data_IF_104071970966
#
_entry.id   IF_104071970966
#
_cell.length_a   1.000
_cell.length_b   1.000
_cell.length_c   1.000
_cell.angle_alpha   90.00
_cell.angle_beta   90.00
_cell.angle_gamma   90.00
#
_symmetry.space_group_name_H-M   'P 1'
#
loop_
_entity.id
_entity.type
_entity.pdbx_description
1 polymer ?
#
# COMPACT_ATOMS: atom_id res chain seq x y z
N UNK A 1 -8.47 -15.59 -22.79
CA UNK A 1 -8.90 -14.44 -22.11
C UNK A 1 -7.72 -13.82 -21.28
N UNK A 2 -7.87 -12.99 -20.74
CA UNK A 2 -6.80 -12.30 -20.00
C UNK A 2 -6.81 -12.85 -18.59
N UNK A 3 -5.51 -13.27 -18.02
CA UNK A 3 -5.04 -14.06 -16.69
C UNK A 3 -5.59 -13.02 -15.76
N UNK A 4 -6.13 -13.79 -14.30
CA UNK A 4 -6.73 -13.03 -13.39
C UNK A 4 -5.69 -13.34 -12.28
N UNK A 5 -5.01 -12.06 -11.89
CA UNK A 5 -4.37 -12.68 -10.48
C UNK A 5 -5.13 -12.15 -9.32
N UNK A 6 -4.35 -13.14 -8.31
CA UNK A 6 -4.97 -13.09 -6.72
C UNK A 6 -5.03 -12.59 -6.13
N UNK A 7 -5.91 -12.09 -5.13
CA UNK A 7 -6.17 -10.93 -4.03
C UNK A 7 -6.61 -11.58 -2.88
N UNK A 8 -5.52 -11.22 -1.66
CA UNK A 8 -5.71 -11.78 -0.49
C UNK A 8 -5.52 -10.71 0.44
N UNK A 9 -7.13 -10.93 1.19
CA UNK A 9 -7.27 -10.11 2.46
C UNK A 9 -6.94 -10.09 3.41
N UNK A 10 -6.06 -9.37 4.20
CA UNK A 10 -4.99 -9.52 5.78
C UNK A 10 -5.87 -7.98 6.60
N UNK A 11 -5.62 -8.21 8.07
CA UNK A 11 -5.57 -6.97 8.90
C UNK A 11 -3.91 -7.09 9.62
N UNK A 12 -4.15 -5.93 9.97
CA UNK A 12 -2.56 -5.70 10.15
C UNK A 12 -2.66 -5.09 11.99
N UNK A 13 -2.56 -5.33 12.57
CA UNK A 13 -2.73 -4.63 13.77
C UNK A 13 -1.62 -4.42 14.99
N UNK A 14 -0.33 -4.51 14.58
CA UNK A 14 0.74 -5.12 15.18
C UNK A 14 1.63 -4.08 14.78
N UNK A 15 1.24 -2.70 14.15
CA UNK A 15 2.30 -1.22 14.12
C UNK A 15 3.02 -0.72 15.33
N UNK A 16 3.86 -0.74 15.39
CA UNK A 16 5.00 0.12 16.29
C UNK A 16 5.01 1.81 15.95
N UNK A 17 4.62 1.64 14.83
CA UNK A 17 4.79 3.25 14.14
C UNK A 17 3.58 3.99 14.21
N UNK A 18 2.21 3.07 14.31
CA UNK A 18 0.68 3.81 14.86
C UNK A 18 0.26 2.73 15.58
N UNK A 19 0.79 2.86 17.21
CA UNK A 19 0.52 2.07 17.86
C UNK A 19 -0.95 1.96 18.33
N UNK A 20 -1.86 0.60 18.40
CA UNK A 20 -2.90 0.31 18.52
C UNK A 20 -4.10 0.67 17.55
N UNK A 21 -3.37 0.82 16.18
CA UNK A 21 -4.08 1.05 15.26
C UNK A 21 -4.09 -0.56 14.78
N UNK A 22 -5.51 -0.77 14.06
CA UNK A 22 -5.90 -1.86 13.14
C UNK A 22 -6.26 -1.44 12.08
N UNK A 23 -5.83 -2.28 10.61
CA UNK A 23 -6.26 -1.81 9.12
C UNK A 23 -6.18 -3.35 8.22
N UNK A 24 -7.01 -2.64 7.38
CA UNK A 24 -7.46 -3.93 6.41
C UNK A 24 -6.08 -3.70 5.11
N UNK A 25 -5.67 -4.88 4.65
CA UNK A 25 -4.90 -4.72 3.76
C UNK A 25 -4.92 -5.82 2.43
N UNK A 26 -4.91 -5.56 1.13
CA UNK A 26 -5.14 -6.25 0.36
C UNK A 26 -3.72 -6.43 -0.21
N UNK A 27 -3.37 -7.71 -1.03
CA UNK A 27 -2.01 -8.31 -1.52
C UNK A 27 -2.46 -8.30 -3.02
N UNK A 28 -2.48 -8.10 -3.92
CA UNK A 28 -2.95 -8.70 -5.27
C UNK A 28 -1.82 -9.42 -6.01
N UNK A 29 -1.64 -10.27 -6.73
CA UNK A 29 -0.66 -11.31 -6.78
C UNK A 29 -0.59 -11.46 -8.30
N UNK A 30 -0.15 -11.18 -9.73
CA UNK A 30 -0.89 -11.23 -11.04
C UNK A 30 -0.21 -12.79 -11.12
N UNK A 31 -0.87 -13.25 -12.49
CA UNK A 31 -0.95 -14.74 -12.28
C UNK A 31 0.40 -15.00 -13.43
N UNK A 32 1.05 -14.11 -13.49
CA UNK A 32 2.86 -14.46 -14.02
C UNK A 32 3.49 -14.29 -13.32
N UNK A 33 3.14 -13.98 -11.87
CA UNK A 33 4.08 -13.88 -11.01
C UNK A 33 4.70 -15.30 -10.65
N UNK A 34 6.24 -15.32 -10.39
CA UNK A 34 6.92 -16.59 -9.87
C UNK A 34 8.18 -16.46 -9.00
N UNK A 35 8.09 -17.23 -7.77
CA UNK A 35 9.03 -16.73 -6.72
C UNK A 35 10.61 -16.79 -6.86
N UNK A 36 10.91 -17.07 -8.82
CA UNK A 36 12.38 -16.85 -8.73
C UNK A 36 13.02 -15.70 -9.38
N UNK A 37 11.72 -14.84 -9.34
CA UNK A 37 12.37 -13.13 -9.31
C UNK A 37 11.57 -12.34 -8.49
N UNK A 38 12.08 -11.45 -7.89
CA UNK A 38 11.20 -10.48 -6.97
C UNK A 38 10.53 -9.59 -7.81
N UNK A 39 9.08 -9.23 -7.66
CA UNK A 39 8.27 -8.37 -8.40
C UNK A 39 8.34 -7.25 -7.88
N UNK A 40 7.89 -6.24 -9.22
CA UNK A 40 7.81 -5.10 -9.01
C UNK A 40 6.64 -4.80 -8.19
N UNK A 41 6.88 -3.15 -7.29
CA UNK A 41 5.79 -3.37 -6.10
C UNK A 41 5.14 -1.67 -6.26
N UNK A 42 3.71 -1.95 -5.96
CA UNK A 42 2.86 -1.01 -6.49
C UNK A 42 2.47 -0.91 -4.84
N UNK A 43 1.85 0.18 -4.46
CA UNK A 43 1.35 0.43 -2.95
C UNK A 43 0.75 1.79 -2.88
N UNK A 44 -1.08 1.22 -2.42
CA UNK A 44 -2.22 2.33 -2.58
C UNK A 44 -2.93 2.59 -1.60
N UNK A 45 -2.49 3.90 -1.23
CA UNK A 45 -3.33 4.30 -0.03
C UNK A 45 -5.10 3.93 -0.27
N UNK A 46 -5.94 4.48 1.08
CA UNK A 46 -7.27 3.83 0.99
C UNK A 46 -7.34 2.69 -0.04
N UNK A 47 -6.97 1.56 0.27
CA UNK A 47 -7.03 0.25 -0.49
C UNK A 47 -7.08 -0.02 -1.85
N UNK A 48 -8.51 -0.76 -2.12
CA UNK A 48 -8.29 -0.99 -4.01
C UNK A 48 -9.05 0.29 -4.26
N UNK A 49 -8.70 0.87 -5.27
CA UNK A 49 -9.10 2.20 -6.08
C UNK A 49 -9.00 1.59 -7.73
N UNK A 50 -10.22 2.91 -8.40
CA UNK A 50 -9.79 2.18 -9.64
C UNK A 50 -9.78 0.99 -10.69
N UNK A 51 -10.34 0.24 -9.99
CA UNK A 51 -10.46 -1.42 -10.39
C UNK A 51 -9.08 -1.70 -10.89
N UNK A 52 -8.17 -1.36 -9.93
CA UNK A 52 -6.44 -1.25 -10.28
C UNK A 52 -5.78 -3.20 -10.58
N UNK A 53 -6.74 -4.02 -9.68
CA UNK A 53 -6.65 -5.08 -10.08
C UNK A 53 -6.93 -5.85 -11.52
N UNK A 54 -7.76 -5.53 -11.66
CA UNK A 54 -8.20 -5.40 -13.54
C UNK A 54 -7.34 -4.69 -14.32
N UNK A 55 -7.06 -3.53 -13.87
CA UNK A 55 -6.28 -2.74 -14.78
C UNK A 55 -4.88 -3.17 -14.87
N UNK A 56 -4.24 -3.93 -13.93
CA UNK A 56 -3.08 -4.34 -13.87
C UNK A 56 -2.68 -5.78 -14.68
N UNK A 57 -3.80 -6.80 -14.40
CA UNK A 57 -3.95 -8.21 -15.12
C UNK A 57 -4.18 -7.70 -16.74
N UNK A 58 -4.35 -6.62 -17.30
CA UNK A 58 -4.65 -6.08 -18.19
C UNK A 58 -2.88 -6.02 -18.98
N UNK A 59 -2.53 -4.97 -18.38
CA UNK A 59 -1.31 -3.98 -18.70
C UNK A 59 0.11 -4.93 -18.43
N UNK A 60 -0.05 -6.01 -17.93
CA UNK A 60 0.91 -7.34 -17.19
C UNK A 60 0.53 -7.84 -18.84
N UNK A 61 -0.92 -8.20 -19.13
CA UNK A 61 -0.96 -9.37 -19.90
C UNK A 61 -0.26 -8.57 -21.46
N UNK A 62 -0.24 -7.43 -21.60
CA UNK A 62 0.14 -6.78 -22.87
C UNK A 62 1.41 -6.47 -23.07
N UNK A 63 2.49 -6.79 -21.68
CA UNK A 63 3.43 -6.62 -21.68
C UNK A 63 4.13 -4.90 -21.36
N UNK A 64 2.48 -4.21 -21.43
CA UNK A 64 2.65 -2.45 -20.85
C UNK A 64 3.01 -2.19 -19.15
N UNK A 65 3.30 -3.69 -18.84
CA UNK A 65 3.58 -3.09 -17.41
C UNK A 65 4.43 -4.49 -16.64
N UNK A 66 5.21 -4.33 -16.33
CA UNK A 66 6.09 -5.78 -15.39
C UNK A 66 5.18 -6.39 -14.58
N UNK A 67 5.86 -7.51 -14.29
CA UNK A 67 5.03 -8.42 -13.26
C UNK A 67 4.95 -7.24 -11.92
N UNK A 68 4.32 -7.19 -11.37
CA UNK A 68 4.16 -6.13 -10.18
C UNK A 68 3.04 -6.51 -9.20
N UNK A 69 3.42 -7.24 -8.04
CA UNK A 69 2.35 -6.94 -6.52
C UNK A 69 1.90 -5.88 -5.95
N UNK A 70 0.79 -5.66 -6.48
CA UNK A 70 0.35 -4.20 -5.43
C UNK A 70 -0.55 -4.92 -4.01
N UNK A 71 0.00 -3.33 -3.10
CA UNK A 71 -0.12 -3.51 -1.98
C UNK A 71 -1.26 -2.47 -1.64
N UNK A 72 -2.12 -2.83 -1.21
CA UNK A 72 -3.65 -1.84 -0.85
C UNK A 72 -3.86 -1.73 0.82
N UNK A 73 -3.33 -0.98 1.52
CA UNK A 73 -3.39 -0.30 2.46
C UNK A 73 -4.40 0.67 2.77
N UNK A 74 -5.34 0.21 3.79
CA UNK A 74 -6.55 1.21 4.61
C UNK A 74 -5.85 2.00 5.70
N UNK A 75 -6.05 3.30 5.68
CA UNK A 75 -5.66 4.01 7.31
C UNK A 75 -6.24 3.15 8.26
N UNK A 76 -5.33 3.40 9.06
CA UNK A 76 -5.58 2.83 10.76
C UNK A 76 -6.60 3.05 11.39
N UNK A 77 -7.23 2.19 12.13
CA UNK A 77 -8.20 2.71 12.66
C UNK A 77 -8.02 1.89 14.35
N UNK A 78 -8.42 3.04 15.22
CA UNK A 78 -7.85 2.65 16.86
C UNK A 78 -9.45 2.18 16.85
N UNK A 79 -9.96 1.14 17.70
CA UNK A 79 -11.24 0.64 17.88
C UNK A 79 -11.62 0.78 19.36
N UNK A 80 -12.54 1.67 19.79
CA UNK A 80 -13.45 1.92 20.62
C UNK A 80 -13.36 0.74 21.85
N UNK A 81 -13.25 0.87 23.08
CA UNK A 81 -13.07 -0.01 24.01
C UNK A 81 -14.80 -1.10 23.95
N UNK A 82 -14.30 -2.44 23.89
CA UNK A 82 -16.08 -3.41 24.04
C UNK A 82 -16.81 -2.53 25.33
N UNK A 83 -18.12 -2.16 24.90
CA UNK A 83 -19.15 -1.81 26.29
C UNK A 83 -18.94 -0.44 26.28
N UNK A 84 -18.22 0.58 25.85
CA UNK A 84 -18.18 2.06 25.88
C UNK A 84 -19.21 2.32 24.95
N UNK A 85 -19.83 3.62 24.74
CA UNK A 85 -20.22 4.32 24.03
C UNK A 85 -19.58 4.86 23.07
N UNK A 86 -18.36 4.95 22.95
CA UNK A 86 -17.14 5.22 22.14
C UNK A 86 -17.21 5.07 20.43
N UNK A 87 -17.02 5.82 19.94
CA UNK A 87 -17.21 5.63 18.21
C UNK A 87 -15.60 4.91 17.95
N UNK A 88 -14.90 4.45 17.11
CA UNK A 88 -13.94 3.83 16.73
C UNK A 88 -13.15 4.98 15.86
N UNK A 89 -11.51 5.27 16.13
CA UNK A 89 -11.50 6.53 16.11
C UNK A 89 -10.37 6.03 14.56
N UNK A 90 -10.69 7.03 13.22
CA UNK A 90 -10.19 7.44 12.41
C UNK A 90 -8.64 7.68 12.23
N UNK A 91 -8.10 6.94 11.81
CA UNK A 91 -6.44 7.83 11.54
C UNK A 91 -5.63 8.19 10.83
N UNK A 92 -6.58 8.23 9.44
CA UNK A 92 -6.44 8.45 8.37
C UNK A 92 -5.28 9.96 7.89
N UNK A 93 -6.31 10.96 8.50
CA UNK A 93 -5.25 12.72 8.65
C UNK A 93 -4.16 12.50 9.57
N UNK A 94 -3.77 11.94 10.45
CA UNK A 94 -3.00 11.45 11.11
C UNK A 94 -1.64 11.01 10.75
N UNK A 95 -2.23 9.89 9.93
CA UNK A 95 -0.97 9.11 8.78
C UNK A 95 -0.81 9.75 7.93
N UNK A 96 -1.68 10.54 6.97
CA UNK A 96 -1.84 10.57 5.72
C UNK A 96 -1.29 12.05 5.45
N UNK A 97 -1.77 12.77 6.48
CA UNK A 97 -1.55 14.57 6.71
C UNK A 97 -0.42 14.88 6.86
N UNK A 98 0.27 13.66 7.70
CA UNK A 98 1.60 13.86 8.36
C UNK A 98 2.97 14.56 7.79
N UNK A 99 3.72 15.54 8.03
CA UNK A 99 4.96 16.34 7.47
C UNK A 99 6.47 14.81 7.99
N UNK A 100 7.36 14.23 7.18
CA UNK A 100 8.21 13.51 7.68
C UNK A 100 7.75 11.84 7.29
N UNK A 101 8.75 11.04 7.75
CA UNK A 101 8.88 9.70 7.29
C UNK A 101 8.16 8.81 7.65
N UNK A 102 7.31 8.85 8.67
CA UNK A 102 7.01 7.92 9.53
C UNK A 102 5.40 6.90 8.50
N UNK A 103 5.02 7.58 7.70
CA UNK A 103 4.29 6.74 6.75
C UNK A 103 5.24 6.00 6.00
N UNK A 104 6.28 6.32 5.20
CA UNK A 104 7.58 5.60 4.51
C UNK A 104 7.98 4.63 5.09
N UNK A 105 8.43 5.14 6.50
CA UNK A 105 9.29 3.77 7.60
C UNK A 105 8.25 2.53 7.28
N UNK A 106 6.30 3.07 8.31
CA UNK A 106 5.93 1.97 8.14
C UNK A 106 5.50 0.94 6.85
N UNK A 107 5.40 1.46 5.62
CA UNK A 107 5.76 0.78 4.67
C UNK A 107 6.27 -0.13 4.87
N UNK A 108 7.40 0.14 5.00
CA UNK A 108 9.04 0.25 4.13
C UNK A 108 9.67 -1.15 5.81
N UNK A 109 9.04 -0.69 6.97
CA UNK A 109 9.61 -1.75 7.66
C UNK A 109 8.39 -2.96 8.43
N UNK A 110 7.16 -2.45 8.44
CA UNK A 110 5.87 -3.48 9.16
C UNK A 110 5.65 -3.68 7.47
N UNK A 111 4.53 -3.16 6.95
CA UNK A 111 3.70 -3.66 5.57
C UNK A 111 4.66 -4.90 4.62
N UNK A 112 5.71 -3.93 3.79
CA UNK A 112 6.34 -4.92 2.88
C UNK A 112 6.85 -5.90 3.64
N UNK A 113 7.98 -6.21 4.66
CA UNK A 113 8.07 -7.48 5.39
C UNK A 113 6.54 -8.31 6.11
N UNK A 114 5.26 -8.43 6.40
CA UNK A 114 4.71 -8.50 6.48
C UNK A 114 4.00 -8.78 5.28
N UNK A 115 4.01 -8.86 4.05
CA UNK A 115 3.64 -9.14 2.65
C UNK A 115 4.23 -9.94 2.12
N UNK A 116 5.93 -10.28 2.57
CA UNK A 116 6.90 -11.41 2.22
C UNK A 116 6.82 -12.20 2.88
N UNK A 117 5.87 -12.41 4.24
CA UNK A 117 5.51 -13.44 5.19
C UNK A 117 4.05 -14.12 4.54
N UNK A 118 3.34 -13.80 4.18
CA UNK A 118 2.01 -14.32 2.72
C UNK A 118 2.44 -15.08 1.65
N UNK A 119 1.77 -16.11 1.61
CA UNK A 119 1.81 -16.59 0.57
C UNK A 119 0.93 -16.92 -0.29
N UNK A 120 0.42 -17.28 -1.30
CA UNK A 120 -0.86 -17.53 -2.70
C UNK A 120 -1.60 -18.55 -2.44
N UNK A 121 -2.75 -18.80 -2.46
CA UNK A 121 -3.60 -19.76 -2.28
C UNK A 121 -3.02 -21.34 -3.13
N UNK A 122 -1.93 -20.83 -3.78
CA UNK A 122 -1.31 -22.00 -4.47
C UNK A 122 -0.05 -22.21 -3.89
N UNK A 123 0.55 -21.93 -3.11
CA UNK A 123 1.81 -21.50 -1.98
C UNK A 123 3.18 -20.72 -2.36
N UNK A 124 2.50 -20.20 -3.77
CA UNK A 124 3.98 -19.24 -3.57
C UNK A 124 4.41 -18.38 -2.64
N UNK A 125 5.62 -18.43 -2.56
CA UNK A 125 5.97 -17.23 -1.48
C UNK A 125 6.00 -15.66 -2.27
N UNK A 126 6.17 -15.05 -1.43
CA UNK A 126 5.33 -13.53 -2.06
C UNK A 126 7.47 -12.78 -2.13
N UNK A 127 7.75 -12.56 -2.99
CA UNK A 127 9.44 -11.79 -3.10
C UNK A 127 9.35 -10.12 -3.80
N UNK A 128 9.46 -9.23 -3.05
CA UNK A 128 9.10 -8.24 -3.36
C UNK A 128 10.45 -7.66 -3.54
N UNK A 129 10.63 -6.55 -4.87
CA UNK A 129 11.90 -6.06 -4.92
C UNK A 129 12.29 -4.67 -4.27
N UNK A 130 14.02 -4.64 -3.96
CA UNK A 130 14.47 -3.82 -3.00
C UNK A 130 14.52 -2.60 -3.75
N UNK A 131 14.95 -2.56 -4.55
CA UNK A 131 14.94 -1.27 -5.59
C UNK A 131 14.06 -0.56 -6.10
N UNK A 132 14.61 0.94 -5.35
CA UNK A 132 12.80 1.93 -5.23
C UNK A 132 12.71 2.11 -7.12
N UNK A 133 13.85 1.53 -7.82
CA UNK A 133 13.14 1.91 -9.24
C UNK A 133 12.59 0.92 -9.90
N UNK A 134 12.21 -0.32 -8.95
CA UNK A 134 10.68 -1.19 -8.72
C UNK A 134 9.86 -0.79 -8.25
N UNK A 135 9.76 0.10 -7.75
CA UNK A 135 8.47 0.99 -6.31
C UNK A 135 7.78 1.86 -7.02
N UNK A 136 6.64 1.64 -6.94
CA UNK A 136 5.68 2.95 -6.95
C UNK A 136 4.70 3.02 -5.73
N UNK A 137 4.22 4.24 -5.17
CA UNK A 137 3.26 4.37 -4.33
C UNK A 137 2.39 5.59 -4.95
N UNK A 138 0.89 5.32 -4.64
CA UNK A 138 0.24 6.30 -5.00
C UNK A 138 -0.91 6.41 -4.41
N UNK A 139 -1.97 7.42 -4.54
CA UNK A 139 -3.43 7.31 -3.98
C UNK A 139 -4.03 8.62 -4.32
N UNK A 140 -5.25 8.85 -3.91
CA UNK A 140 -5.75 10.37 -3.60
C UNK A 140 -6.51 10.72 -2.75
N UNK A 141 -6.24 11.88 -3.35
CA UNK A 141 -6.40 12.94 -1.79
C UNK A 141 -5.25 13.47 -0.98
N UNK A 142 -6.07 13.04 0.28
CA UNK A 142 -5.07 12.81 1.57
C UNK A 142 -3.78 11.59 1.37
N UNK A 143 -4.64 10.80 0.31
CA UNK A 143 -3.49 9.40 -0.12
C UNK A 143 -2.50 9.93 -0.72
N UNK A 144 -2.39 10.67 -1.89
CA UNK A 144 -1.39 11.47 -2.71
C UNK A 144 -0.88 12.23 -2.39
N UNK A 145 -1.45 12.61 -0.96
CA UNK A 145 -0.34 13.68 -0.33
C UNK A 145 0.52 12.67 0.53
N UNK A 146 -0.05 11.52 1.26
CA UNK A 146 0.50 10.49 1.81
C UNK A 146 1.89 9.79 1.14
N UNK A 147 1.60 9.76 -0.46
CA UNK A 147 2.42 8.71 -1.21
C UNK A 147 3.41 9.64 -1.62
N UNK A 148 3.22 11.01 -2.11
CA UNK A 148 3.90 11.92 -2.47
C UNK A 148 4.85 12.33 -1.10
N UNK A 149 4.54 12.51 -0.24
CA UNK A 149 5.48 12.51 0.79
C UNK A 149 6.51 11.98 1.24
N UNK A 150 6.04 10.65 1.43
CA UNK A 150 6.55 9.22 1.34
C UNK A 150 7.54 9.17 0.30
N UNK A 151 7.48 9.40 -0.89
CA UNK A 151 8.80 9.38 -2.07
C UNK A 151 9.91 10.45 -2.16
N UNK A 152 9.06 11.81 -1.46
CA UNK A 152 10.06 13.22 -1.24
C UNK A 152 10.90 12.82 0.00
N UNK A 153 10.19 11.89 0.74
CA UNK A 153 11.33 11.66 2.54
C UNK A 153 12.36 10.31 1.96
N UNK A 154 11.74 9.76 1.08
CA UNK A 154 12.74 7.88 0.53
C UNK A 154 12.71 7.93 -0.97
N UNK A 155 13.14 8.90 -1.63
CA UNK A 155 13.28 8.91 -2.94
C UNK A 155 14.14 7.73 -3.61
N UNK A 156 15.08 7.09 -3.02
CA UNK A 156 15.74 5.90 -3.09
C UNK A 156 15.15 4.88 -2.72
N UNK A 157 13.80 5.12 -2.65
CA UNK A 157 12.83 3.68 -2.11
C UNK A 157 11.84 3.48 -2.93
N UNK A 158 11.30 4.95 -3.29
CA UNK A 158 10.25 4.91 -4.14
C UNK A 158 10.10 6.16 -4.93
N UNK A 159 10.62 5.95 -7.02
CA UNK A 159 10.92 6.36 -7.62
C UNK A 159 9.94 6.84 -8.28
N UNK A 160 8.94 6.03 -7.77
CA UNK A 160 7.60 6.58 -8.80
C UNK A 160 6.54 6.63 -7.82
N UNK A 161 5.92 7.86 -8.80
CA UNK A 161 4.43 8.07 -7.61
C UNK A 161 3.39 8.42 -8.43
N UNK A 162 2.17 7.89 -7.70
CA UNK A 162 0.95 7.94 -8.81
C UNK A 162 0.01 9.17 -8.22
N UNK A 163 -0.07 10.36 -7.85
CA UNK A 163 -0.80 11.52 -7.19
C UNK A 163 -2.02 11.71 -8.05
N UNK A 164 -3.47 11.19 -7.59
CA UNK A 164 -4.51 11.73 -8.09
C UNK A 164 -5.15 12.75 -7.21
N UNK A 165 -5.51 13.96 -7.74
CA UNK A 165 -6.16 14.74 -6.60
C UNK A 165 -5.35 15.32 -5.69
N UNK A 166 -4.52 15.03 -5.33
CA UNK A 166 -3.70 15.42 -4.02
C UNK A 166 -3.64 17.11 -3.85
N UNK A 167 -3.82 17.58 -2.41
CA UNK A 167 -3.57 18.98 -2.44
C UNK A 167 -2.49 19.45 -1.48
N UNK A 168 -1.75 20.23 -2.43
CA UNK A 168 -0.22 20.40 -1.34
C UNK A 168 -0.36 21.59 -1.10
N UNK A 169 -1.04 21.80 -0.32
CA UNK A 169 -0.66 23.39 0.50
C UNK A 169 -1.74 22.82 1.59
N UNK A 170 -1.25 23.70 2.72
CA UNK A 170 -1.91 23.07 4.06
C UNK A 170 -3.47 23.74 4.36
N UNK A 171 -3.98 22.54 4.28
CA UNK A 171 -5.74 22.46 4.48
C UNK A 171 -5.60 22.73 6.01
N UNK A 172 -5.34 23.11 6.91
CA UNK A 172 -5.37 23.17 8.06
C UNK A 172 -4.77 24.31 8.62
N UNK A 173 -4.13 25.32 8.46
CA UNK A 173 -3.83 26.30 8.94
C UNK A 173 -2.02 26.22 9.35
N UNK A 174 -1.37 25.21 8.26
CA UNK A 174 -0.29 25.17 9.27
C UNK A 174 0.68 26.80 8.62
#
# INVERSE_FOLDING_TARGET
>A
GVPKGEILKRVFDQSKIFPGTSREYWIYVPAQYKPDKPACVYINQDGIQWKAPTVFDNLINKNEMPVTIAVFVTPGKVLADSGSNALDRFNRSFEYDGLGDAYARFILTEILPEVERQKTSDGRVIRLSKNGNDRAIGGSSSGAVCAFTAAWEHPEEFSRVFSAIGTYTGLRGA
#
